data_IF_245862426577
#
_entry.id   IF_245862426577
#
_cell.length_a   1.000
_cell.length_b   1.000
_cell.length_c   1.000
_cell.angle_alpha   90.00
_cell.angle_beta   90.00
_cell.angle_gamma   90.00
#
_symmetry.space_group_name_H-M   'P 1'
#
loop_
_entity.id
_entity.type
_entity.pdbx_description
1 polymer ?
#
# COMPACT_ATOMS: atom_id res chain seq x y z
N UNK A 1 0.94 -10.16 19.28
CA UNK A 1 0.51 -9.14 18.65
C UNK A 1 0.35 -8.36 17.58
N UNK A 2 1.28 -8.04 16.41
CA UNK A 2 1.77 -7.44 15.61
C UNK A 2 0.61 -7.59 14.24
N UNK A 3 -0.14 -6.71 14.22
CA UNK A 3 -1.33 -6.81 13.16
C UNK A 3 -2.36 -5.75 13.38
N UNK A 4 -2.23 -4.69 14.23
CA UNK A 4 -3.34 -3.74 13.98
C UNK A 4 -3.10 -2.69 12.31
N UNK A 5 -4.25 -3.48 11.53
CA UNK A 5 -3.91 -2.62 10.20
C UNK A 5 -4.35 -1.17 10.33
N UNK A 6 -3.11 -0.38 10.55
CA UNK A 6 -3.47 1.19 10.31
C UNK A 6 -3.95 1.68 8.87
N UNK A 7 -4.25 2.82 9.11
CA UNK A 7 -4.25 3.36 7.87
C UNK A 7 -5.40 2.72 6.59
N UNK A 8 -6.13 1.38 7.22
CA UNK A 8 -6.36 0.26 6.31
C UNK A 8 -8.14 0.90 6.05
N UNK A 9 -8.81 2.09 6.35
CA UNK A 9 -9.92 2.70 5.64
C UNK A 9 -9.23 3.92 4.82
N UNK A 10 -9.49 3.78 3.89
CA UNK A 10 -9.49 5.40 3.03
C UNK A 10 -10.99 5.47 2.27
N UNK A 11 -11.03 6.58 2.04
CA UNK A 11 -12.35 7.16 1.65
C UNK A 11 -11.84 7.70 0.29
N UNK A 12 -12.15 7.04 -1.47
CA UNK A 12 -12.22 7.59 -2.70
C UNK A 12 -12.90 8.89 -2.14
N UNK A 13 -11.93 9.69 -3.85
CA UNK A 13 -13.28 10.83 -3.93
C UNK A 13 -14.16 11.08 -4.52
N UNK A 14 -14.81 10.10 -4.62
CA UNK A 14 -16.31 9.52 -4.88
C UNK A 14 -17.69 9.39 -3.55
N UNK A 15 -16.30 9.36 -2.73
CA UNK A 15 -17.12 9.17 -1.10
C UNK A 15 -17.20 7.75 -1.12
N UNK A 16 -16.89 6.84 -1.24
CA UNK A 16 -16.79 5.03 -1.35
C UNK A 16 -15.81 5.16 -0.36
N UNK A 17 -15.88 3.58 0.41
CA UNK A 17 -15.22 3.98 1.70
C UNK A 17 -14.56 2.59 1.11
N UNK A 18 -13.36 2.28 1.13
CA UNK A 18 -12.29 0.86 1.29
C UNK A 18 -11.80 0.73 2.00
N UNK A 19 -12.02 -0.52 2.26
CA UNK A 19 -11.17 -1.26 3.18
C UNK A 19 -10.98 -2.70 3.45
N UNK A 20 -9.66 -3.20 3.97
CA UNK A 20 -9.09 -4.92 3.86
C UNK A 20 -9.97 -5.74 4.46
N UNK A 21 -10.88 -6.69 3.98
CA UNK A 21 -11.54 -7.80 4.89
C UNK A 21 -10.76 -9.43 4.61
N UNK A 22 -10.11 -9.51 5.67
CA UNK A 22 -9.28 -10.78 4.75
C UNK A 22 -8.42 -10.91 3.92
N UNK A 23 -8.67 -11.31 3.00
CA UNK A 23 -7.86 -11.54 1.49
C UNK A 23 -8.69 -10.80 0.90
N UNK A 24 -10.25 -10.14 0.81
CA UNK A 24 -10.75 -9.39 0.07
C UNK A 24 -10.18 -7.90 0.64
N UNK A 25 -10.70 -6.69 -0.91
CA UNK A 25 -10.81 -5.26 0.02
C UNK A 25 -12.25 -5.55 -0.76
N UNK A 26 -12.74 -4.60 0.09
CA UNK A 26 -14.41 -4.05 0.15
C UNK A 26 -14.12 -2.45 -0.59
N UNK A 27 -14.96 -2.15 -1.18
CA UNK A 27 -15.06 -0.90 -1.29
C UNK A 27 -17.01 -0.86 -1.83
N UNK A 28 -17.08 -0.11 -0.53
CA UNK A 28 -18.10 0.43 0.05
C UNK A 28 -18.61 1.54 -0.90
N UNK A 29 -20.07 1.38 -1.88
CA UNK A 29 -20.95 2.73 -1.99
C UNK A 29 -21.76 3.10 -1.30
N UNK A 30 -21.45 4.72 -0.59
CA UNK A 30 -21.98 4.62 0.67
C UNK A 30 -23.72 5.27 -0.16
N UNK A 31 -23.17 5.41 -1.27
CA UNK A 31 -24.84 6.24 -1.78
C UNK A 31 -25.83 5.15 -1.90
N UNK A 32 -25.38 4.26 -2.92
CA UNK A 32 -26.50 2.98 -3.16
C UNK A 32 -26.42 1.96 -2.10
N UNK A 33 -25.53 2.09 -1.35
CA UNK A 33 -25.25 0.85 0.32
C UNK A 33 -24.75 -0.26 -0.28
N UNK A 34 -24.43 -0.08 -1.17
CA UNK A 34 -24.02 -1.44 -1.83
C UNK A 34 -22.03 -1.71 -1.71
N UNK A 35 -21.77 -3.24 -1.82
CA UNK A 35 -20.46 -3.86 -1.60
C UNK A 35 -20.19 -4.22 -2.85
N UNK A 36 -19.09 -3.87 -2.96
CA UNK A 36 -18.15 -4.68 -3.74
C UNK A 36 -16.34 -4.67 -3.68
N UNK A 37 -16.13 -6.19 -4.29
CA UNK A 37 -14.78 -6.30 -4.01
C UNK A 37 -13.64 -6.85 -4.80
N UNK A 38 -12.65 -6.34 -4.56
CA UNK A 38 -11.35 -6.50 -4.86
C UNK A 38 -10.99 -8.15 -4.70
N UNK A 39 -10.21 -8.89 -5.50
CA UNK A 39 -10.16 -10.38 -5.36
C UNK A 39 -8.57 -10.98 -6.02
N UNK A 40 -8.32 -9.88 -5.75
CA UNK A 40 -6.28 -10.15 -6.44
C UNK A 40 -5.44 -11.00 -5.91
N UNK A 41 -5.60 -10.36 -3.86
CA UNK A 41 -4.98 -10.85 -3.01
C UNK A 41 -5.31 -12.73 -2.82
N UNK A 42 -4.30 -13.59 -2.32
CA UNK A 42 -4.43 -14.79 -2.22
C UNK A 42 -4.00 -15.60 -0.32
N UNK A 43 -3.84 -14.26 0.31
CA UNK A 43 -3.65 -14.14 1.65
C UNK A 43 -4.25 -12.81 2.42
N UNK A 44 -3.84 -12.47 3.46
CA UNK A 44 -4.70 -11.20 4.03
C UNK A 44 -4.00 -10.12 3.92
N UNK A 45 -4.89 -9.44 3.38
CA UNK A 45 -4.14 -8.03 2.90
C UNK A 45 -4.03 -7.18 4.49
N UNK A 46 -2.85 -6.74 4.27
CA UNK A 46 -2.14 -5.87 5.74
C UNK A 46 -2.42 -4.34 5.83
N UNK A 47 -2.64 -3.89 4.34
CA UNK A 47 -2.22 -2.36 4.44
C UNK A 47 -2.61 -2.22 2.75
N UNK A 48 -3.27 -0.85 2.61
CA UNK A 48 -3.23 -0.36 1.57
C UNK A 48 -2.99 1.14 1.75
N UNK A 49 -2.49 2.30 0.17
CA UNK A 49 -3.05 3.15 -0.12
C UNK A 49 -3.51 3.89 -1.33
N UNK A 50 -4.23 4.74 -1.58
CA UNK A 50 -4.81 5.61 -2.63
C UNK A 50 -3.59 6.05 -3.14
N UNK A 51 -3.88 6.15 -4.73
CA UNK A 51 -2.80 7.40 -5.24
C UNK A 51 -3.60 8.51 -5.52
N UNK A 52 -2.31 9.19 -4.95
CA UNK A 52 -2.67 11.11 -5.61
C UNK A 52 -3.10 11.00 -7.11
N UNK A 53 -4.39 11.99 -6.85
CA UNK A 53 -5.13 11.95 -8.00
C UNK A 53 -4.48 13.33 -8.79
N UNK A 54 -4.04 13.19 -10.17
CA UNK A 54 -3.62 14.41 -11.09
C UNK A 54 -5.08 14.82 -11.74
N UNK A 55 -5.62 13.25 -12.14
CA UNK A 55 -6.71 13.34 -13.45
C UNK A 55 -7.63 12.47 -13.09
N UNK A 56 -9.16 12.99 -13.02
CA UNK A 56 -10.40 12.26 -12.26
C UNK A 56 -10.57 11.09 -12.80
N UNK A 57 -9.78 10.27 -13.60
CA UNK A 57 -10.33 9.23 -14.97
C UNK A 57 -10.31 8.01 -13.80
N UNK A 58 -9.82 7.47 -13.17
CA UNK A 58 -9.14 6.50 -12.46
C UNK A 58 -8.31 6.62 -10.74
N UNK A 59 -8.97 6.26 -10.46
CA UNK A 59 -9.15 5.89 -9.18
C UNK A 59 -8.04 4.88 -8.87
N UNK A 60 -6.80 4.70 -9.03
CA UNK A 60 -5.99 3.09 -8.43
C UNK A 60 -5.71 3.66 -6.28
N UNK A 61 -5.49 1.88 -6.54
CA UNK A 61 -5.19 1.36 -4.69
C UNK A 61 -3.97 1.21 -5.50
N UNK A 62 -2.49 1.16 -3.78
CA UNK A 62 -1.88 -0.01 -3.74
C UNK A 62 -2.74 -0.36 -2.45
N UNK A 63 -2.05 -2.00 -2.68
CA UNK A 63 -2.39 -2.95 -1.42
C UNK A 63 -1.49 -4.25 -1.55
N UNK A 64 -1.50 -4.40 0.13
CA UNK A 64 -0.13 -5.70 0.26
C UNK A 64 -0.96 -6.38 0.92
N UNK A 65 -0.46 -7.52 0.87
CA UNK A 65 -0.47 -9.08 1.82
C UNK A 65 0.36 -9.55 2.93
N UNK A 66 0.10 -10.33 3.68
CA UNK A 66 1.14 -10.78 4.54
C UNK A 66 1.88 -12.38 3.76
N UNK A 67 2.57 -12.55 4.51
CA UNK A 67 2.91 -14.26 4.26
C UNK A 67 4.78 -13.51 3.46
N UNK A 68 5.29 -14.72 3.27
CA UNK A 68 6.80 -14.90 3.34
C UNK A 68 7.40 -14.62 1.88
N UNK A 69 6.50 -14.29 0.89
CA UNK A 69 6.49 -13.68 -0.72
C UNK A 69 5.18 -12.65 -0.60
N UNK A 70 4.95 -11.71 0.31
CA UNK A 70 4.21 -10.80 -0.36
C UNK A 70 4.03 -10.44 -1.55
N UNK A 71 2.67 -10.32 -1.88
CA UNK A 71 2.44 -9.70 -3.65
C UNK A 71 1.86 -7.89 -3.10
N UNK A 72 1.97 -7.00 -3.90
CA UNK A 72 1.33 -5.63 -3.75
C UNK A 72 0.84 -5.76 -5.10
N UNK A 73 -0.19 -5.02 -4.97
CA UNK A 73 -1.03 -5.29 -6.32
C UNK A 73 -1.52 -3.46 -6.47
N UNK A 74 -1.56 -3.37 -7.65
CA UNK A 74 -1.71 -1.42 -7.86
C UNK A 74 -3.08 -2.30 -8.77
N UNK A 75 -4.15 -1.84 -8.56
CA UNK A 75 -5.20 -1.75 -9.22
C UNK A 75 -6.40 -0.91 -9.01
N UNK A 76 -7.56 -0.81 -9.99
CA UNK A 76 -8.69 0.10 -10.35
C UNK A 76 -9.74 -0.36 -9.54
N UNK A 77 -10.02 0.78 -8.60
CA UNK A 77 -11.19 0.78 -7.91
C UNK A 77 -12.55 0.61 -9.00
N UNK A 78 -12.24 1.51 -10.10
CA UNK A 78 -13.68 1.30 -11.22
C UNK A 78 -13.51 -0.09 -11.50
N UNK A 79 -12.24 -0.43 -12.48
CA UNK A 79 -12.62 -1.79 -12.91
C UNK A 79 -12.38 -2.87 -12.21
N UNK A 80 -11.95 -2.91 -11.01
CA UNK A 80 -11.71 -3.95 -10.16
C UNK A 80 -10.72 -5.27 -10.78
N UNK A 81 -9.69 -4.54 -11.47
CA UNK A 81 -9.02 -5.02 -12.09
C UNK A 81 -7.05 -5.12 -11.69
N UNK A 82 -6.40 -5.81 -11.35
CA UNK A 82 -4.72 -5.41 -10.95
C UNK A 82 -4.23 -4.66 -12.46
N UNK A 83 -4.14 -3.58 -12.37
CA UNK A 83 -3.10 -2.84 -13.19
C UNK A 83 -1.37 -3.28 -13.34
N UNK A 84 -0.70 -3.82 -11.83
CA UNK A 84 0.25 -4.01 -11.38
C UNK A 84 0.49 -5.21 -10.48
N UNK A 85 1.46 -5.73 -10.49
CA UNK A 85 1.92 -6.79 -9.20
C UNK A 85 3.60 -6.78 -8.98
N UNK A 86 3.86 -6.19 -7.52
CA UNK A 86 5.20 -5.73 -7.50
C UNK A 86 5.61 -7.12 -6.68
N UNK A 87 6.61 -7.30 -6.53
CA UNK A 87 7.62 -8.16 -5.83
C UNK A 87 9.16 -8.30 -5.21
N UNK A 88 9.34 -8.81 -4.54
CA UNK A 88 10.84 -8.84 -4.43
C UNK A 88 12.00 -8.17 -3.42
N UNK A 89 11.08 -7.52 -1.98
CA UNK A 89 12.20 -7.36 -1.09
C UNK A 89 11.54 -7.66 -0.03
N UNK A 90 10.60 -7.88 1.21
CA UNK A 90 9.99 -7.89 2.31
C UNK A 90 9.61 -9.54 2.45
N UNK A 91 10.65 -9.96 2.92
CA UNK A 91 10.41 -11.38 3.13
C UNK A 91 9.48 -12.10 4.11
N UNK A 92 9.06 -11.48 4.85
CA UNK A 92 7.95 -11.66 6.03
C UNK A 92 6.47 -10.37 5.77
N UNK A 93 6.49 -10.24 4.73
CA UNK A 93 4.99 -9.18 4.56
C UNK A 93 5.47 -7.66 4.31
N UNK A 94 4.13 -6.86 3.74
CA UNK A 94 4.63 -5.38 3.42
C UNK A 94 3.76 -4.62 4.80
N UNK A 95 3.92 -3.81 5.52
CA UNK A 95 3.38 -3.41 6.77
C UNK A 95 2.72 -1.71 6.62
N UNK A 96 3.57 -1.45 5.50
CA UNK A 96 3.00 -0.04 4.29
C UNK A 96 3.23 0.14 3.26
N UNK A 97 2.67 0.86 2.74
CA UNK A 97 2.76 1.38 1.21
C UNK A 97 2.12 2.83 1.19
N UNK A 98 3.00 3.40 0.35
CA UNK A 98 2.36 5.01 0.00
C UNK A 98 3.23 5.13 -1.73
N UNK A 99 2.08 6.04 -2.20
CA UNK A 99 2.16 6.74 -3.49
C UNK A 99 3.23 7.14 -3.13
N UNK A 100 4.34 8.31 -4.38
CA UNK A 100 4.81 9.79 -4.21
C UNK A 100 3.42 10.38 -4.83
N UNK A 101 3.79 11.82 -4.36
CA UNK A 101 3.03 12.90 -5.08
C UNK A 101 2.99 12.79 -6.31
N UNK A 102 3.77 12.39 -7.30
CA UNK A 102 3.37 12.02 -9.04
C UNK A 102 2.57 11.11 -9.13
N UNK A 103 2.67 10.07 -8.46
CA UNK A 103 1.54 8.93 -8.62
C UNK A 103 2.84 8.18 -9.20
N UNK A 104 4.31 8.59 -9.82
CA UNK A 104 4.52 7.69 -10.38
C UNK A 104 5.77 6.67 -9.38
N UNK A 105 5.82 6.99 -8.88
CA UNK A 105 6.79 5.85 -7.63
C UNK A 105 5.91 5.20 -6.13
N UNK A 106 6.30 3.66 -6.32
CA UNK A 106 5.14 3.24 -4.54
C UNK A 106 6.50 3.07 -3.93
N UNK A 107 6.31 3.46 -2.61
CA UNK A 107 7.30 3.05 -1.26
C UNK A 107 6.39 1.83 -1.27
N UNK A 108 7.32 0.81 -0.35
CA UNK A 108 6.58 -0.19 0.72
C UNK A 108 7.85 -0.79 1.74
N UNK A 109 7.13 -0.78 2.66
CA UNK A 109 7.90 -1.40 3.77
C UNK A 109 7.78 -2.68 4.26
N UNK A 110 8.89 -3.20 4.55
CA UNK A 110 8.70 -4.43 4.69
C UNK A 110 8.17 -5.06 6.28
N UNK A 111 7.53 -6.04 6.49
CA UNK A 111 7.66 -6.33 8.22
C UNK A 111 8.85 -7.43 8.62
N UNK A 112 9.70 -7.22 8.01
CA UNK A 112 10.93 -8.26 8.20
C UNK A 112 11.89 -7.35 9.48
N UNK A 113 12.94 -7.75 9.85
CA UNK A 113 13.37 -7.43 11.28
C UNK A 113 13.79 -5.99 11.45
N UNK A 114 14.11 -5.50 9.82
CA UNK A 114 14.91 -4.56 9.95
C UNK A 114 14.07 -3.47 9.00
N UNK A 115 12.59 -3.17 8.77
CA UNK A 115 11.61 -3.01 8.32
C UNK A 115 12.08 -2.19 6.79
N UNK A 116 12.61 -3.46 6.15
CA UNK A 116 12.92 -2.71 4.62
C UNK A 116 12.40 -1.81 3.73
N UNK A 117 13.35 -0.73 3.40
CA UNK A 117 12.10 0.06 2.68
C UNK A 117 12.51 -0.33 1.08
N UNK A 118 11.51 0.06 0.45
CA UNK A 118 11.67 -0.59 -1.12
C UNK A 118 10.91 0.55 -1.66
N UNK A 119 11.61 0.92 -3.16
CA UNK A 119 10.87 2.01 -4.04
C UNK A 119 10.47 1.92 -5.35
N UNK A 120 10.01 1.50 -6.01
CA UNK A 120 9.64 0.79 -6.70
C UNK A 120 8.77 2.10 -8.10
N UNK A 121 8.95 1.77 -9.24
CA UNK A 121 8.46 2.42 -10.22
C UNK A 121 7.57 1.31 -10.60
N UNK A 122 6.60 1.48 -10.38
CA UNK A 122 5.08 0.79 -10.18
C UNK A 122 4.24 -0.04 -11.51
N UNK A 123 4.34 1.38 -12.33
CA UNK A 123 3.99 0.29 -14.05
C UNK A 123 4.96 -0.31 -14.74
N UNK A 124 6.24 -0.04 -14.74
CA UNK A 124 7.53 -0.75 -15.19
C UNK A 124 8.15 -2.45 -14.53
N UNK A 125 7.46 -2.46 -12.72
CA UNK A 125 7.50 -3.23 -11.75
C UNK A 125 9.30 -3.33 -11.33
N UNK A 126 9.51 -1.97 -11.78
CA UNK A 126 10.64 -1.68 -11.41
C UNK A 126 11.32 -1.25 -10.34
N UNK A 127 12.23 -2.35 -9.47
CA UNK A 127 12.69 -1.72 -8.01
C UNK A 127 14.11 -0.81 -8.73
N UNK A 128 13.40 0.44 -7.90
CA UNK A 128 14.63 1.25 -7.98
C UNK A 128 15.58 1.86 -7.03
N UNK A 129 14.80 1.48 -5.86
CA UNK A 129 15.34 1.12 -3.90
C UNK A 129 15.34 0.64 -3.24
N UNK A 130 16.41 0.11 -2.45
CA UNK A 130 15.96 -0.57 -1.24
C UNK A 130 17.12 -0.54 -0.33
N UNK A 131 16.53 -0.48 1.01
CA UNK A 131 17.20 0.08 2.01
C UNK A 131 17.06 -0.27 3.66
N UNK A 132 18.08 -1.02 4.11
CA UNK A 132 17.78 -1.26 5.68
C UNK A 132 16.77 -0.05 6.47
N UNK A 133 15.70 0.19 7.01
CA UNK A 133 15.24 0.91 7.86
C UNK A 133 15.93 1.24 9.40
N UNK A 134 15.30 0.33 10.14
CA UNK A 134 15.12 0.18 11.54
C UNK A 134 14.50 -1.10 12.50
N UNK A 135 15.50 -1.76 13.19
CA UNK A 135 15.09 -2.54 14.10
C UNK A 135 14.11 -2.22 15.06
N UNK A 136 13.44 -0.74 15.12
CA UNK A 136 12.44 -0.70 15.99
C UNK A 136 11.03 -0.73 15.49
N UNK A 137 10.15 -1.04 15.84
CA UNK A 137 8.54 -1.26 15.24
C UNK A 137 7.71 0.52 14.77
N UNK A 138 8.22 0.39 13.14
CA UNK A 138 7.34 1.61 12.43
C UNK A 138 6.00 1.69 12.51
N UNK A 139 5.34 2.69 12.83
CA UNK A 139 4.09 3.22 13.26
C UNK A 139 3.44 3.42 11.58
N UNK A 140 4.17 4.64 10.90
CA UNK A 140 3.53 5.16 9.59
C UNK A 140 4.98 5.18 8.94
N UNK A 141 4.39 5.74 7.37
CA UNK A 141 5.22 6.37 6.61
C UNK A 141 4.54 6.85 5.18
N UNK A 142 5.03 8.32 4.95
CA UNK A 142 4.76 8.47 3.90
C UNK A 142 5.98 9.36 3.00
N UNK A 143 5.44 9.85 1.88
CA UNK A 143 6.16 10.53 1.23
C UNK A 143 6.31 12.21 1.52
N UNK A 144 7.08 12.50 1.28
CA UNK A 144 6.99 13.90 1.62
C UNK A 144 7.24 14.84 0.69
N UNK A 145 7.60 14.29 -0.33
CA UNK A 145 8.22 14.96 -1.44
C UNK A 145 8.63 13.60 -2.98
N UNK A 146 8.56 14.29 -3.81
CA UNK A 146 9.58 12.89 -5.37
C UNK A 146 10.31 12.18 -4.64
N UNK A 147 11.65 12.67 -3.66
CA UNK A 147 12.46 11.56 -3.62
C UNK A 147 12.95 11.66 -1.86
N UNK A 148 11.86 11.66 -1.21
CA UNK A 148 12.12 11.81 0.34
C UNK A 148 10.72 10.87 0.62
N UNK A 149 11.08 10.13 1.67
CA UNK A 149 9.90 9.15 2.25
C UNK A 149 10.37 9.34 3.92
N UNK A 150 9.41 9.60 4.46
CA UNK A 150 9.30 10.13 5.63
C UNK A 150 8.97 8.54 6.11
N UNK A 151 9.47 8.25 8.08
CA UNK A 151 9.08 6.94 8.20
C UNK A 151 8.91 7.25 10.26
N UNK A 152 8.10 6.94 10.99
CA UNK A 152 7.93 7.21 11.97
C UNK A 152 7.43 5.86 12.73
N UNK A 153 7.94 6.25 14.01
CA UNK A 153 7.39 4.68 14.95
C UNK A 153 8.13 4.60 16.46
N UNK A 154 8.44 3.78 17.01
CA UNK A 154 9.12 3.65 18.18
C UNK A 154 10.92 4.37 18.16
N UNK A 155 11.07 5.05 19.09
CA UNK A 155 12.16 5.94 19.31
C UNK A 155 13.25 6.38 18.15
N UNK A 156 12.14 6.49 16.63
CA UNK A 156 12.67 7.19 15.65
C UNK A 156 11.64 7.73 14.56
N UNK A 157 11.93 9.02 14.21
CA UNK A 157 11.30 9.68 13.01
C UNK A 157 12.46 9.76 11.96
N UNK A 158 12.46 9.01 10.91
CA UNK A 158 13.47 9.58 9.93
C UNK A 158 13.19 9.65 8.48
N UNK A 159 13.74 10.28 7.30
CA UNK A 159 13.39 11.15 6.19
C UNK A 159 14.23 10.76 5.50
#
# INVERSE_FOLDING_TARGET
NVGAARQSVQYTKSGDIIYPAGQFIVVYNIEERTQSYYHGHTDRVVCLAIMPDKSKIHTLVASAQEGRRPKIHVWSVVKKTTEAGLRGICEAGVSHVAFSPSGELLAALGSDKLHSLAIYKWRSGELLFSARNTTQPVHAMSFLGEGTVGTCGKDHVYF
#
